data_IF_956618203150
#
_entry.id   IF_956618203150
#
_cell.length_a   1.000
_cell.length_b   1.000
_cell.length_c   1.000
_cell.angle_alpha   90.00
_cell.angle_beta   90.00
_cell.angle_gamma   90.00
#
_symmetry.space_group_name_H-M   'P 1'
#
loop_
_entity.id
_entity.type
_entity.pdbx_description
1 polymer ?
#
# COMPACT_ATOMS: atom_id res chain seq x y z
N UNK A 1 -13.88 -8.59 -13.50
CA UNK A 1 -12.84 -7.23 -13.57
C UNK A 1 -12.81 -6.53 -12.19
N UNK A 2 -11.21 -6.56 -12.05
CA UNK A 2 -10.97 -5.75 -11.01
C UNK A 2 -9.57 -4.80 -11.27
N UNK A 3 -9.44 -3.01 -11.42
CA UNK A 3 -8.40 -2.56 -11.57
C UNK A 3 -8.47 -1.49 -10.75
N UNK A 4 -6.79 -1.98 -9.49
CA UNK A 4 -6.31 -1.19 -8.12
C UNK A 4 -5.55 -0.48 -9.46
N UNK A 5 -5.61 0.97 -8.76
CA UNK A 5 -4.51 2.18 -9.14
C UNK A 5 -4.35 2.69 -8.21
N UNK A 6 -3.85 3.73 -8.16
CA UNK A 6 -3.60 5.26 -7.81
C UNK A 6 -4.93 6.22 -7.49
N UNK A 7 -4.77 6.99 -6.46
CA UNK A 7 -6.63 7.21 -6.88
C UNK A 7 -7.06 8.33 -8.12
N UNK A 8 -5.42 8.90 -8.40
CA UNK A 8 -5.47 9.98 -9.33
C UNK A 8 -6.38 9.57 -10.10
N UNK A 9 -5.90 8.45 -10.30
CA UNK A 9 -6.48 7.46 -11.83
C UNK A 9 -8.25 7.55 -11.82
N UNK A 10 -8.83 7.84 -11.02
CA UNK A 10 -10.20 8.75 -10.89
C UNK A 10 -10.19 10.13 -11.20
N UNK A 11 -9.66 11.06 -10.86
CA UNK A 11 -9.74 12.11 -11.00
C UNK A 11 -8.56 13.23 -11.87
N UNK A 12 -7.71 12.66 -12.25
CA UNK A 12 -6.29 13.03 -13.38
C UNK A 12 -7.02 13.63 -14.33
N UNK A 13 -6.70 14.60 -14.88
CA UNK A 13 -7.58 15.09 -16.59
C UNK A 13 -8.77 15.64 -16.28
N UNK A 14 -9.21 15.55 -15.11
CA UNK A 14 -10.90 15.90 -14.88
C UNK A 14 -12.06 14.47 -14.96
N UNK A 15 -11.35 13.45 -14.34
CA UNK A 15 -11.81 11.98 -14.89
C UNK A 15 -11.58 11.16 -16.41
N UNK A 16 -10.56 11.87 -17.30
CA UNK A 16 -10.92 11.87 -18.42
C UNK A 16 -10.31 9.98 -18.75
N UNK A 17 -9.43 9.38 -17.72
CA UNK A 17 -9.15 8.17 -17.37
C UNK A 17 -9.97 6.99 -17.27
N UNK A 18 -11.17 7.44 -16.13
CA UNK A 18 -12.49 6.81 -16.26
C UNK A 18 -13.58 7.17 -17.02
N UNK A 19 -13.71 8.29 -17.62
CA UNK A 19 -14.66 8.04 -18.40
C UNK A 19 -14.26 7.02 -19.74
N UNK A 20 -12.70 7.16 -19.65
CA UNK A 20 -12.59 5.97 -21.24
C UNK A 20 -12.95 4.64 -20.70
N UNK A 21 -12.68 4.38 -19.22
CA UNK A 21 -12.85 2.84 -19.06
C UNK A 21 -15.13 2.78 -19.30
N UNK A 22 -15.31 3.86 -18.87
CA UNK A 22 -17.09 3.70 -18.66
C UNK A 22 -17.29 3.57 -20.42
N UNK A 23 -16.68 4.52 -20.94
CA UNK A 23 -16.97 4.38 -22.13
C UNK A 23 -16.97 3.45 -23.23
N UNK A 24 -15.66 2.42 -22.64
CA UNK A 24 -14.83 1.19 -23.42
C UNK A 24 -16.00 0.13 -22.48
N UNK A 25 -16.25 0.08 -21.41
CA UNK A 25 -16.54 -0.89 -20.72
C UNK A 25 -18.30 -1.11 -19.94
N UNK A 26 -18.69 -0.22 -19.96
CA UNK A 26 -19.71 0.36 -19.71
C UNK A 26 -20.80 0.08 -20.05
N UNK A 27 -20.88 -0.37 -21.40
CA UNK A 27 -21.97 -1.32 -21.88
C UNK A 27 -22.31 -2.86 -21.59
N UNK A 28 -21.63 -3.50 -21.41
CA UNK A 28 -20.92 -4.98 -21.07
C UNK A 28 -20.78 -5.19 -19.41
N UNK A 29 -20.31 -4.23 -18.82
CA UNK A 29 -20.00 -4.43 -17.09
C UNK A 29 -20.59 -3.08 -16.78
N UNK A 30 -21.67 -3.46 -15.05
CA UNK A 30 -22.05 -2.99 -14.03
C UNK A 30 -20.63 -2.38 -13.61
N UNK A 31 -20.05 -0.95 -13.43
CA UNK A 31 -18.96 -0.54 -13.42
C UNK A 31 -19.07 0.68 -11.64
N UNK A 32 -18.31 -0.34 -10.85
CA UNK A 32 -18.39 0.77 -9.43
C UNK A 32 -17.02 0.98 -9.62
N UNK A 33 -16.58 2.35 -8.79
CA UNK A 33 -15.40 3.04 -8.27
C UNK A 33 -15.83 3.16 -6.44
N UNK A 34 -14.28 2.87 -5.59
CA UNK A 34 -14.40 3.25 -4.73
C UNK A 34 -12.69 4.34 -4.16
N UNK A 35 -12.68 4.83 -3.46
CA UNK A 35 -11.39 5.02 -2.92
C UNK A 35 -10.86 4.27 -1.34
N UNK A 36 -10.26 3.28 -1.24
CA UNK A 36 -9.95 2.41 -0.16
C UNK A 36 -8.57 3.04 0.71
N UNK A 37 -8.46 2.99 1.71
CA UNK A 37 -7.51 3.50 2.69
C UNK A 37 -6.93 2.35 3.39
N UNK A 38 -6.10 1.76 3.28
CA UNK A 38 -5.32 0.87 3.86
C UNK A 38 -5.71 0.33 5.34
N UNK A 39 -5.43 1.46 6.55
CA UNK A 39 -6.01 1.30 7.59
C UNK A 39 -7.23 1.40 7.86
N UNK A 40 -8.25 1.91 7.04
CA UNK A 40 -10.15 1.98 6.92
C UNK A 40 -10.28 0.03 6.71
N UNK A 41 -9.58 -0.60 6.49
CA UNK A 41 -9.88 -1.90 6.33
C UNK A 41 -9.16 -3.15 6.93
N UNK A 42 -8.17 -2.73 8.14
CA UNK A 42 -7.13 -3.13 8.88
C UNK A 42 -5.84 -3.45 8.54
N UNK A 43 -5.29 -2.66 7.46
CA UNK A 43 -4.23 -2.32 7.15
C UNK A 43 -3.42 -1.55 7.95
N UNK A 44 -1.65 -1.51 8.08
CA UNK A 44 -0.92 -1.02 8.96
C UNK A 44 -0.46 0.47 8.46
N UNK A 45 -0.85 1.16 6.88
CA UNK A 45 -0.10 2.03 6.32
C UNK A 45 -1.57 2.69 5.99
N UNK A 46 -0.88 4.22 5.73
CA UNK A 46 -2.20 5.57 5.31
C UNK A 46 -2.33 5.41 3.81
N UNK A 47 -1.99 3.89 3.10
CA UNK A 47 -1.96 3.73 1.35
C UNK A 47 -3.45 3.88 1.75
N UNK A 48 -3.91 4.57 -0.22
CA UNK A 48 -5.00 4.90 -0.50
C UNK A 48 -4.89 4.35 -1.79
N UNK A 49 -5.99 3.54 -2.37
CA UNK A 49 -6.09 3.28 -3.46
C UNK A 49 -7.61 3.17 -4.09
N UNK A 50 -7.75 3.77 -5.44
CA UNK A 50 -8.82 3.79 -6.49
C UNK A 50 -8.80 1.96 -6.74
N UNK A 51 -9.91 1.78 -6.64
CA UNK A 51 -10.39 -0.15 -6.76
C UNK A 51 -11.56 0.47 -7.57
N UNK A 52 -11.50 -0.26 -9.00
CA UNK A 52 -12.72 -0.09 -9.88
C UNK A 52 -13.02 -1.98 -9.83
N UNK A 53 -14.44 -2.23 -9.97
CA UNK A 53 -14.84 -3.22 -10.05
C UNK A 53 -15.72 -3.37 -11.06
N UNK A 54 -15.74 -4.44 -12.42
CA UNK A 54 -16.72 -4.77 -13.15
C UNK A 54 -17.35 -5.79 -13.26
N UNK A 55 -18.30 -5.91 -13.67
CA UNK A 55 -19.04 -6.86 -13.55
C UNK A 55 -20.87 -7.37 -14.11
N UNK A 56 -20.43 -8.56 -14.83
CA UNK A 56 -21.97 -8.79 -15.56
C UNK A 56 -22.82 -9.90 -14.94
N UNK A 57 -22.61 -9.61 -13.45
CA UNK A 57 -23.91 -10.30 -12.72
C UNK A 57 -24.58 -9.56 -11.45
N UNK A 58 -24.76 -8.23 -12.02
CA UNK A 58 -25.05 -6.66 -11.62
C UNK A 58 -24.39 -6.53 -10.66
N UNK A 59 -24.26 -5.10 -9.98
CA UNK A 59 -23.38 -4.19 -9.24
C UNK A 59 -22.74 -4.60 -8.04
N UNK A 60 -21.29 -4.81 -8.48
CA UNK A 60 -20.51 -5.02 -7.10
C UNK A 60 -19.90 -3.70 -6.28
N UNK A 61 -20.25 -4.11 -5.13
CA UNK A 61 -20.00 -2.58 -4.19
C UNK A 61 -18.76 -2.93 -3.10
N UNK A 62 -17.91 -2.74 -3.22
CA UNK A 62 -16.94 -2.52 -1.62
C UNK A 62 -18.09 -1.51 0.10
N UNK A 63 -17.40 -2.29 0.58
CA UNK A 63 -17.97 -1.54 1.85
C UNK A 63 -17.24 -0.02 2.46
N UNK A 64 -18.27 0.85 2.09
CA UNK A 64 -17.76 2.33 2.25
C UNK A 64 -16.54 2.56 3.55
N UNK A 65 -16.64 1.45 4.66
CA UNK A 65 -15.41 1.31 6.07
C UNK A 65 -16.21 0.34 6.60
N UNK A 66 -14.83 -0.21 7.14
CA UNK A 66 -14.95 -1.68 7.99
C UNK A 66 -14.02 -1.00 8.93
N UNK A 67 -15.13 -1.21 10.20
CA UNK A 67 -14.33 -1.22 11.89
C UNK A 67 -13.32 -2.20 11.71
N UNK A 68 -12.12 -1.32 11.87
CA UNK A 68 -11.11 -2.05 12.57
C UNK A 68 -10.35 -1.13 13.63
N UNK A 69 -9.70 -1.72 14.53
CA UNK A 69 -8.77 -0.53 15.40
C UNK A 69 -7.57 -0.19 14.29
N UNK A 70 -7.15 1.21 14.64
CA UNK A 70 -5.61 1.37 14.12
C UNK A 70 -4.44 0.34 14.27
N UNK A 71 -4.60 0.01 13.55
CA UNK A 71 -2.95 -0.69 13.27
C UNK A 71 -1.88 -0.33 13.10
N UNK A 72 -0.69 -0.59 14.07
CA UNK A 72 0.53 0.79 14.22
C UNK A 72 1.59 -0.39 13.59
N UNK A 73 2.78 0.67 13.45
CA UNK A 73 4.56 0.32 12.95
C UNK A 73 4.92 -0.93 13.97
N UNK A 74 4.48 -0.80 15.36
CA UNK A 74 4.80 -1.87 15.80
C UNK A 74 4.38 -3.13 15.34
N UNK A 75 3.27 -3.07 15.70
CA UNK A 75 2.31 -4.50 15.66
C UNK A 75 2.97 -5.20 14.11
N UNK A 76 3.40 -4.54 13.42
CA UNK A 76 4.14 -5.31 12.00
C UNK A 76 5.00 -5.72 12.32
N UNK A 77 6.33 -4.94 12.78
CA UNK A 77 7.34 -5.32 13.05
C UNK A 77 7.83 -6.02 14.04
N UNK A 78 6.67 -6.06 14.99
CA UNK A 78 6.83 -7.19 16.19
C UNK A 78 7.07 -8.93 15.96
N UNK A 79 5.98 -8.75 14.19
CA UNK A 79 6.00 -10.17 13.39
C UNK A 79 7.56 -10.92 12.68
N UNK A 80 8.30 -9.49 12.32
CA UNK A 80 9.35 -9.85 11.74
C UNK A 80 10.71 -10.46 12.56
N UNK A 81 10.92 -11.99 11.95
CA UNK A 81 12.19 -12.67 12.76
C UNK A 81 13.18 -13.15 11.47
N UNK A 82 14.28 -14.12 11.66
CA UNK A 82 15.13 -14.18 10.85
C UNK A 82 14.56 -15.27 10.02
N UNK A 83 13.44 -15.36 10.00
CA UNK A 83 12.50 -16.56 9.27
C UNK A 83 12.03 -16.13 8.01
N UNK A 84 11.73 -14.99 8.17
CA UNK A 84 11.00 -14.08 7.12
C UNK A 84 12.02 -14.15 5.86
N UNK A 85 11.61 -13.81 4.75
CA UNK A 85 12.24 -14.28 3.37
C UNK A 85 12.72 -12.68 3.50
N UNK A 86 13.64 -12.31 2.81
CA UNK A 86 14.38 -11.25 2.85
C UNK A 86 14.73 -10.48 3.48
N UNK A 87 14.44 -10.63 5.03
CA UNK A 87 15.07 -10.57 6.48
C UNK A 87 16.31 -9.33 6.23
N UNK A 88 17.14 -9.61 5.52
CA UNK A 88 18.26 -9.13 5.31
C UNK A 88 18.58 -8.24 4.53
N UNK A 89 17.33 -8.03 3.58
CA UNK A 89 17.37 -7.56 2.30
C UNK A 89 17.18 -5.64 2.54
N UNK A 90 18.60 -5.25 2.63
CA UNK A 90 18.84 -3.71 3.20
C UNK A 90 19.87 -2.77 2.32
N UNK A 91 19.05 -2.11 2.15
CA UNK A 91 19.81 -0.66 1.47
C UNK A 91 21.26 0.14 2.55
N UNK A 92 22.31 -0.70 2.02
CA UNK A 92 23.52 0.33 2.84
C UNK A 92 23.24 1.73 2.92
N UNK A 93 23.13 2.44 3.93
CA UNK A 93 23.51 3.90 4.02
C UNK A 93 24.53 4.27 3.96
N UNK A 94 25.13 5.74 3.17
CA UNK A 94 26.01 6.06 3.10
C UNK A 94 26.77 6.81 4.43
N UNK A 95 27.61 7.07 5.11
CA UNK A 95 27.59 7.67 6.24
C UNK A 95 26.65 9.12 6.69
N UNK A 96 26.78 9.76 5.69
CA UNK A 96 26.52 11.13 5.32
C UNK A 96 24.75 10.98 5.64
N UNK A 97 24.50 10.25 5.05
CA UNK A 97 22.85 9.46 4.97
C UNK A 97 22.50 9.18 6.56
N UNK A 98 23.57 8.45 7.09
CA UNK A 98 23.21 7.72 8.67
C UNK A 98 23.22 9.02 9.98
N UNK A 99 23.96 10.17 9.81
CA UNK A 99 24.15 11.00 10.35
C UNK A 99 22.90 11.73 9.86
N UNK A 100 22.45 11.89 8.77
CA UNK A 100 21.12 12.80 8.79
C UNK A 100 19.67 12.02 9.44
N UNK A 101 19.75 10.42 9.14
CA UNK A 101 18.73 10.17 10.01
C UNK A 101 18.63 9.94 11.62
N UNK A 102 19.97 10.34 12.32
CA UNK A 102 20.30 10.59 13.35
C UNK A 102 19.90 12.05 14.02
N UNK A 103 19.05 12.96 13.29
CA UNK A 103 18.45 14.06 13.64
C UNK A 103 17.17 13.97 13.21
N UNK A 104 16.36 12.49 13.00
CA UNK A 104 14.99 12.86 12.71
C UNK A 104 14.19 12.09 13.51
N UNK A 105 13.35 12.22 14.12
CA UNK A 105 12.75 12.25 15.42
C UNK A 105 11.54 11.11 15.07
N UNK A 106 10.75 10.05 15.38
CA UNK A 106 9.81 9.43 15.31
C UNK A 106 8.96 10.23 14.50
N UNK A 107 8.09 9.71 13.64
CA UNK A 107 6.94 10.29 12.88
C UNK A 107 7.46 11.65 12.54
N UNK A 108 8.37 12.06 12.17
CA UNK A 108 8.87 13.37 11.54
C UNK A 108 9.97 13.52 10.35
N UNK A 109 10.34 13.78 9.69
CA UNK A 109 11.02 13.79 8.30
C UNK A 109 12.31 14.81 8.69
N UNK A 110 12.69 15.04 6.96
CA UNK A 110 13.55 15.61 7.03
C UNK A 110 14.08 16.96 7.12
N UNK A 111 12.87 17.68 7.96
CA UNK A 111 13.18 18.85 8.32
C UNK A 111 13.48 19.05 9.87
N UNK A 112 13.98 17.63 10.34
CA UNK A 112 14.56 17.84 11.56
C UNK A 112 15.58 17.80 11.50
N UNK A 113 16.61 17.19 10.26
CA UNK A 113 18.18 17.92 9.53
C UNK A 113 18.23 19.23 9.60
N UNK A 114 19.39 20.36 9.94
CA UNK A 114 19.49 21.31 10.57
C UNK A 114 19.85 21.84 8.94
N UNK A 115 20.45 20.94 8.09
CA UNK A 115 21.26 21.54 6.69
C UNK A 115 19.83 21.37 5.70
N UNK A 116 19.00 20.50 5.78
CA UNK A 116 18.05 20.64 4.98
C UNK A 116 16.61 21.07 5.50
N UNK A 117 16.47 21.41 6.28
CA UNK A 117 15.13 21.87 7.09
C UNK A 117 14.54 23.39 6.50
N UNK A 118 15.08 24.23 5.58
CA UNK A 118 14.61 25.16 4.56
C UNK A 118 14.73 24.61 3.02
N UNK A 119 14.87 23.19 3.03
CA UNK A 119 15.00 22.83 1.09
C UNK A 119 13.21 22.82 1.29
N UNK A 120 12.47 23.90 0.36
CA UNK A 120 11.17 23.64 0.04
C UNK A 120 10.75 22.81 -1.15
N UNK A 121 11.65 22.82 -1.87
CA UNK A 121 12.03 21.77 -2.98
C UNK A 121 12.08 20.29 -2.64
N UNK A 122 11.78 20.26 -1.25
CA UNK A 122 12.24 18.15 -0.76
C UNK A 122 10.92 17.95 -0.48
N UNK A 123 10.68 16.79 -1.06
CA UNK A 123 9.13 16.39 -0.44
C UNK A 123 9.09 15.96 0.82
N UNK A 124 8.12 15.49 1.76
CA UNK A 124 7.75 15.58 2.94
C UNK A 124 7.94 13.75 3.29
N UNK A 125 8.41 13.24 2.15
CA UNK A 125 8.36 11.77 2.67
C UNK A 125 10.08 11.80 2.62
N UNK A 126 10.72 12.29 2.00
CA UNK A 126 12.05 12.20 2.55
C UNK A 126 12.57 12.67 3.60
N UNK A 127 13.54 10.90 3.78
CA UNK A 127 13.81 11.00 5.43
C UNK A 127 12.88 10.56 6.51
N UNK A 128 11.71 10.46 6.14
CA UNK A 128 10.77 10.19 7.10
C UNK A 128 11.12 9.18 8.24
N UNK A 129 11.47 9.03 9.36
CA UNK A 129 11.21 8.31 10.40
C UNK A 129 9.84 7.77 10.71
N UNK A 130 9.55 5.96 10.95
CA UNK A 130 8.64 5.95 11.19
C UNK A 130 8.58 6.28 12.56
N UNK A 131 6.72 6.08 13.19
CA UNK A 131 6.39 6.26 14.64
C UNK A 131 5.98 4.74 14.70
N UNK A 132 6.78 4.10 16.28
CA UNK A 132 6.04 2.70 16.75
C UNK A 132 4.43 2.99 16.72
N UNK A 133 3.88 4.01 17.06
CA UNK A 133 2.38 3.96 17.68
C UNK A 133 1.67 4.40 16.98
N UNK A 134 2.19 4.99 15.52
CA UNK A 134 0.99 5.06 14.28
C UNK A 134 1.28 4.29 13.14
N UNK A 135 0.71 4.17 12.33
CA UNK A 135 0.20 3.45 10.99
C UNK A 135 1.19 4.40 10.04
N UNK A 136 1.84 3.38 9.05
CA UNK A 136 2.81 3.70 8.18
C UNK A 136 2.48 4.57 7.25
N UNK A 137 3.27 5.91 6.81
CA UNK A 137 2.77 6.16 5.79
C UNK A 137 2.76 5.82 4.48
N UNK A 138 2.70 6.01 3.47
CA UNK A 138 2.36 5.11 2.08
C UNK A 138 3.64 4.43 1.99
N UNK A 139 4.11 3.03 1.85
CA UNK A 139 5.56 2.47 0.92
C UNK A 139 5.76 2.93 -0.24
N UNK A 140 6.44 3.65 -0.47
CA UNK A 140 7.30 3.94 -2.17
C UNK A 140 8.48 3.02 -2.26
N UNK A 141 9.20 3.38 -2.88
CA UNK A 141 10.49 2.61 -3.59
C UNK A 141 11.21 3.68 -2.16
N UNK A 142 11.39 2.90 -0.80
CA UNK A 142 12.19 3.94 -0.16
C UNK A 142 13.46 3.86 -0.01
N UNK A 143 14.33 3.57 -1.60
CA UNK A 143 15.93 3.35 -1.95
C UNK A 143 15.78 5.16 -1.94
N UNK A 144 14.97 5.48 -2.41
CA UNK A 144 15.08 6.60 -3.43
C UNK A 144 14.75 8.23 -2.42
N UNK A 145 13.85 7.64 -1.70
CA UNK A 145 12.99 8.12 -0.68
C UNK A 145 13.08 7.54 0.86
N UNK A 146 14.47 7.71 1.51
CA UNK A 146 14.61 7.20 3.07
C UNK A 146 13.61 7.19 3.67
N UNK A 147 12.96 5.83 3.61
CA UNK A 147 11.91 5.75 4.73
C UNK A 147 12.89 4.84 6.08
N UNK A 148 12.76 5.61 7.46
CA UNK A 148 14.07 5.24 8.48
C UNK A 148 13.08 4.17 9.56
N UNK A 149 13.80 3.65 9.80
CA UNK A 149 13.01 1.95 10.99
C UNK A 149 12.90 3.20 11.88
N UNK A 150 12.08 2.77 12.74
CA UNK A 150 11.06 3.82 14.20
C UNK A 150 12.58 4.12 15.61
N UNK A 151 13.31 3.13 15.35
CA UNK A 151 14.08 3.02 16.61
C UNK A 151 15.72 2.78 16.30
N UNK A 152 16.28 2.52 14.53
CA UNK A 152 17.74 2.61 14.03
C UNK A 152 17.91 3.56 13.38
N UNK A 153 18.92 3.63 12.95
CA UNK A 153 19.31 5.15 11.57
C UNK A 153 19.35 4.65 10.57
N UNK A 154 18.83 3.50 9.69
CA UNK A 154 18.59 2.57 8.74
C UNK A 154 17.63 2.70 8.09
N UNK A 155 17.62 2.37 6.42
CA UNK A 155 16.40 1.92 6.04
C UNK A 155 15.58 1.03 6.23
N UNK A 156 14.39 0.63 6.09
CA UNK A 156 13.58 -0.61 6.48
C UNK A 156 14.13 -1.55 5.50
N UNK A 157 14.38 -2.87 6.15
CA UNK A 157 14.47 -4.32 5.15
C UNK A 157 13.43 -5.08 4.21
N UNK A 158 14.02 -5.14 3.32
CA UNK A 158 12.17 -5.51 2.55
C UNK A 158 11.63 -6.48 3.54
N UNK A 159 11.95 -7.03 4.81
CA UNK A 159 10.91 -8.15 5.27
C UNK A 159 10.34 -7.18 6.15
N UNK A 160 10.98 -6.16 6.59
CA UNK A 160 9.98 -5.04 7.68
C UNK A 160 8.72 -4.49 6.61
N UNK A 161 9.21 -3.91 5.25
CA UNK A 161 8.34 -3.22 4.52
C UNK A 161 7.28 -4.16 3.94
N UNK A 162 7.71 -5.37 3.70
CA UNK A 162 6.48 -6.18 3.19
C UNK A 162 5.46 -6.53 4.68
N UNK A 163 6.23 -6.75 5.78
CA UNK A 163 5.11 -6.82 6.75
C UNK A 163 3.99 -5.62 7.26
N UNK A 164 4.85 -4.27 7.06
CA UNK A 164 3.33 -3.44 6.76
C UNK A 164 3.13 -3.43 5.78
N UNK A 165 3.42 -4.20 4.58
CA UNK A 165 2.09 -4.09 3.43
C UNK A 165 1.32 -5.53 3.96
N UNK A 166 1.58 -5.74 4.58
CA UNK A 166 0.59 -6.90 5.29
C UNK A 166 0.96 -8.50 4.74
N UNK A 167 2.17 -8.51 3.88
CA UNK A 167 2.36 -10.08 3.55
C UNK A 167 2.94 -10.81 4.91
N UNK A 168 2.97 -12.02 4.66
CA UNK A 168 3.94 -12.94 5.80
C UNK A 168 4.92 -13.25 5.41
N UNK A 169 5.50 -14.18 5.99
CA UNK A 169 7.26 -14.74 6.13
C UNK A 169 7.65 -15.27 5.13
N UNK A 170 6.50 -16.23 4.64
CA UNK A 170 6.49 -17.04 3.08
C UNK A 170 6.72 -16.47 1.80
N UNK A 171 6.16 -14.86 2.04
CA UNK A 171 6.27 -14.81 0.83
C UNK A 171 7.35 -13.38 0.43
N UNK A 172 7.93 -14.12 -0.52
CA UNK A 172 9.63 -13.61 -0.61
C UNK A 172 9.45 -12.91 -2.18
N UNK A 173 10.11 -11.86 -2.48
CA UNK A 173 10.53 -10.85 -3.09
C UNK A 173 11.35 -11.31 -3.95
N UNK A 174 12.03 -11.18 -5.29
CA UNK A 174 12.88 -12.18 -6.55
C UNK A 174 13.66 -10.85 -6.83
N UNK A 175 14.95 -11.00 -7.38
CA UNK A 175 15.48 -10.36 -8.12
C UNK A 175 16.62 -9.29 -7.62
N UNK A 176 16.92 -8.33 -7.62
CA UNK A 176 18.09 -7.16 -7.28
C UNK A 176 17.48 -6.64 -6.41
N UNK A 177 18.27 -6.81 -5.05
CA UNK A 177 17.60 -5.61 -4.20
C UNK A 177 16.37 -4.22 -4.80
N UNK A 178 16.97 -3.35 -5.46
CA UNK A 178 16.05 -2.00 -5.65
C UNK A 178 14.51 -3.17 -6.23
N UNK A 179 14.88 -4.28 -7.31
CA UNK A 179 13.57 -4.39 -7.68
C UNK A 179 12.92 -5.36 -6.35
N UNK A 180 12.99 -5.87 -5.76
CA UNK A 180 12.54 -6.34 -4.85
C UNK A 180 11.58 -5.44 -3.60
N UNK A 181 12.56 -4.12 -3.69
CA UNK A 181 12.16 -2.91 -2.71
C UNK A 181 10.91 -1.98 -3.83
N UNK A 182 10.86 -1.89 -4.73
CA UNK A 182 10.22 -1.38 -6.22
C UNK A 182 9.08 -2.54 -5.51
N UNK A 183 8.75 -3.90 -6.09
CA UNK A 183 7.89 -4.90 -6.32
C UNK A 183 6.95 -5.06 -4.78
N UNK A 184 8.12 -4.71 -3.67
CA UNK A 184 7.18 -4.41 -2.38
C UNK A 184 6.28 -3.14 -1.93
N UNK A 185 6.67 -1.87 -3.16
CA UNK A 185 6.07 -0.66 -3.21
C UNK A 185 5.46 -0.54 -3.65
N UNK A 186 5.40 -0.87 -5.17
CA UNK A 186 4.00 -1.34 -5.87
C UNK A 186 2.80 -1.96 -5.32
N UNK A 187 3.27 -3.14 -4.63
CA UNK A 187 1.94 -4.05 -4.31
C UNK A 187 1.15 -3.92 -3.49
N UNK A 188 -0.48 -3.99 -4.02
CA UNK A 188 -1.57 -4.51 -3.27
C UNK A 188 -1.53 -4.44 -2.01
N UNK A 189 -1.87 -3.99 -0.84
CA UNK A 189 -1.68 -4.56 0.75
C UNK A 189 -2.60 -5.64 0.46
N UNK A 190 -1.82 -6.26 1.50
CA UNK A 190 -2.97 -7.61 1.91
C UNK A 190 -4.42 -7.18 2.29
N UNK A 191 -4.41 -6.08 3.20
CA UNK A 191 -5.93 -5.83 3.88
C UNK A 191 -7.20 -5.47 2.48
N UNK A 192 -6.50 -4.57 1.75
CA UNK A 192 -6.86 -4.20 0.34
C UNK A 192 -7.13 -5.22 -0.57
N UNK A 193 -6.55 -6.36 -0.84
CA UNK A 193 -6.48 -7.26 -1.62
C UNK A 193 -7.70 -8.53 -0.83
N UNK A 194 -7.77 -8.44 0.45
CA UNK A 194 -8.82 -9.37 1.22
C UNK A 194 -10.14 -8.98 1.58
N UNK A 195 -10.31 -7.56 1.36
CA UNK A 195 -11.75 -6.29 0.87
C UNK A 195 -12.35 -6.88 -0.17
N UNK A 196 -11.91 -6.65 -1.54
CA UNK A 196 -11.33 -7.21 -2.87
C UNK A 196 -12.42 -8.67 -2.99
N UNK A 197 -11.89 -9.43 -2.43
CA UNK A 197 -11.57 -11.05 -2.25
C UNK A 197 -12.68 -11.09 -1.70
N UNK A 198 -13.62 -10.85 -0.50
CA UNK A 198 -14.11 -10.98 0.37
C UNK A 198 -15.51 -10.61 -0.55
N UNK A 199 -15.28 -9.56 -1.05
CA UNK A 199 -16.80 -8.89 -1.51
C UNK A 199 -16.73 -9.00 -2.78
N UNK A 200 -16.31 -9.88 -4.18
CA UNK A 200 -16.17 -10.29 -4.78
C UNK A 200 -16.57 -11.54 -4.75
N UNK A 201 -16.38 -12.60 -3.57
CA UNK A 201 -16.57 -13.75 -3.57
C UNK A 201 -18.30 -14.22 -3.28
N UNK A 202 -18.32 -12.72 -1.96
CA UNK A 202 -19.58 -12.77 -1.50
C UNK A 202 -20.66 -12.55 -2.75
N UNK A 203 -20.45 -11.74 -3.66
CA UNK A 203 -21.28 -11.42 -5.08
C UNK A 203 -21.46 -12.46 -6.05
N UNK A 204 -20.52 -13.68 -5.69
CA UNK A 204 -20.41 -14.67 -6.54
C UNK A 204 -21.29 -15.66 -5.66
N UNK A 205 -21.25 -15.79 -4.61
CA UNK A 205 -22.49 -16.91 -4.05
C UNK A 205 -23.72 -16.81 -4.30
N UNK A 206 -23.99 -15.46 -3.68
CA UNK A 206 -24.69 -14.69 -3.79
C UNK A 206 -26.35 -14.79 -5.45
N UNK A 207 -25.00 -15.05 -6.28
CA UNK A 207 -25.47 -15.15 -7.66
C UNK A 207 -26.04 -16.82 -8.08
N UNK A 208 -25.00 -17.45 -7.55
CA UNK A 208 -25.23 -18.57 -7.60
C UNK A 208 -26.20 -19.05 -6.96
N UNK A 209 -26.00 -18.90 -5.69
CA UNK A 209 -27.55 -19.18 -4.68
C UNK A 209 -29.09 -18.84 -5.41
N UNK A 210 -29.26 -18.31 -6.44
CA UNK A 210 -30.43 -17.98 -7.15
C UNK A 210 -30.34 -18.56 -8.15
N UNK A 211 -29.83 -19.64 -8.39
CA UNK A 211 -29.51 -20.58 -9.71
C UNK A 211 -29.44 -20.00 -10.52
N UNK A 212 -28.55 -19.01 -10.75
CA UNK A 212 -28.11 -18.26 -12.28
C UNK A 212 -26.75 -19.04 -12.18
N UNK A 213 -26.47 -19.06 -13.67
CA UNK A 213 -24.80 -19.33 -14.21
C UNK A 213 -24.13 -18.44 -14.59
N UNK A 214 -23.20 -17.88 -14.26
CA UNK A 214 -22.11 -17.09 -15.52
C UNK A 214 -22.06 -17.45 -16.64
N UNK A 215 -22.85 -16.32 -18.01
CA UNK A 215 -22.63 -16.32 -18.71
C UNK A 215 -20.94 -16.36 -19.40
N UNK A 216 -20.27 -17.10 -19.73
CA UNK A 216 -18.54 -16.81 -20.45
C UNK A 216 -18.82 -16.95 -21.88
N UNK A 217 -18.81 -15.60 -22.73
CA UNK A 217 -18.94 -15.24 -24.01
C UNK A 217 -17.59 -15.10 -23.84
#
# INVERSE_FOLDING_TARGET
FVIENVPQFITCEHGRYMDRVMNGLGNTYEITSAIVRDTDVGGYTLRKRAILIGSRIGLIRLPDKVIHPIRTVREALEKVNPEWFNYTDQTVSRPETVKNMSYVRPGHNFKDIPELRDNHNMHSDRYYRLDLNSPSPTIVNWRKLPLIHPTENRTLTVAEASALMGFNKEFQFHGSLDSRQQQCGNGCTLAIGKLIKETVKKALSAFHNKGNVPVIN
#
